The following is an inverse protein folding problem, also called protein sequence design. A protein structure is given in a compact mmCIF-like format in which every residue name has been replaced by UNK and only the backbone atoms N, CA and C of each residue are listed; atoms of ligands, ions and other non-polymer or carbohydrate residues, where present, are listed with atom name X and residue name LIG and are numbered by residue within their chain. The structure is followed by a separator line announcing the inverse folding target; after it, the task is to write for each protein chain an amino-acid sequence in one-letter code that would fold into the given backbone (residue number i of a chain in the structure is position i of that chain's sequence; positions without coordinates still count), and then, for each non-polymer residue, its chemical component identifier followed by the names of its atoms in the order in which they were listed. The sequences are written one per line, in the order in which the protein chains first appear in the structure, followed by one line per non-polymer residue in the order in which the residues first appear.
data_IF_889352390334
#
_entry.id   IF_889352390334
#
_cell.length_a   1.000
_cell.length_b   1.000
_cell.length_c   1.000
_cell.angle_alpha   90.00
_cell.angle_beta   90.00
_cell.angle_gamma   90.00
#
_symmetry.space_group_name_H-M   'P 1'
#
loop_
_entity.id
_entity.type
_entity.pdbx_description
1 polymer ?
#
# COMPACT_ATOMS: atom_id res chain seq x y z
N UNK A 1 -17.23 -4.52 22.03
CA UNK A 1 -16.36 -3.33 21.71
C UNK A 1 -15.30 -3.55 20.50
N UNK A 2 -14.18 -4.13 21.17
CA UNK A 2 -13.00 -4.97 20.14
C UNK A 2 -13.72 -6.24 19.18
N UNK A 3 -14.52 -6.99 19.44
CA UNK A 3 -15.13 -7.90 19.05
C UNK A 3 -15.47 -7.42 18.04
N UNK A 4 -17.20 -6.59 17.81
CA UNK A 4 -17.93 -6.12 16.40
C UNK A 4 -16.90 -5.70 15.20
N UNK A 5 -15.40 -4.96 15.85
CA UNK A 5 -14.01 -4.46 14.88
C UNK A 5 -13.21 -5.46 14.34
N UNK A 6 -13.24 -6.60 15.23
CA UNK A 6 -12.27 -7.67 14.62
C UNK A 6 -13.28 -8.77 13.41
N UNK A 7 -14.50 -8.66 13.87
CA UNK A 7 -15.15 -9.48 12.93
C UNK A 7 -15.33 -8.38 11.54
N UNK A 8 -15.62 -7.35 11.67
CA UNK A 8 -15.28 -6.42 10.36
C UNK A 8 -14.28 -6.35 9.54
N UNK A 9 -13.03 -6.19 10.65
CA UNK A 9 -11.36 -6.73 9.79
C UNK A 9 -11.66 -7.91 9.40
N UNK A 10 -12.00 -9.28 10.05
CA UNK A 10 -11.97 -10.46 9.53
C UNK A 10 -12.82 -10.41 8.40
N UNK A 11 -14.35 -10.29 8.27
CA UNK A 11 -14.77 -10.31 6.76
C UNK A 11 -14.34 -9.70 5.69
N UNK A 12 -13.27 -8.82 6.07
CA UNK A 12 -13.08 -7.44 5.14
C UNK A 12 -11.81 -8.58 4.59
N UNK A 13 -10.62 -9.10 5.20
CA UNK A 13 -9.90 -9.63 5.48
C UNK A 13 -9.77 -11.28 4.43
N UNK A 14 -11.30 -12.20 4.70
CA UNK A 14 -11.55 -12.81 3.90
C UNK A 14 -12.25 -12.77 2.40
N UNK A 15 -12.86 -11.52 2.25
CA UNK A 15 -13.33 -11.28 0.78
C UNK A 15 -11.84 -10.52 0.11
N UNK A 16 -10.62 -10.20 0.72
CA UNK A 16 -9.26 -9.41 0.22
C UNK A 16 -8.62 -11.06 -0.14
N UNK A 17 -9.06 -12.17 0.58
CA UNK A 17 -8.13 -13.64 -0.05
C UNK A 17 -9.03 -13.83 -0.94
N UNK A 18 -10.13 -14.36 -0.76
CA UNK A 18 -11.27 -14.62 -1.49
C UNK A 18 -11.04 -13.94 -3.21
N UNK A 19 -11.06 -12.37 -2.91
CA UNK A 19 -10.86 -11.45 -4.21
C UNK A 19 -9.14 -11.32 -4.90
N UNK A 20 -8.08 -12.06 -4.12
CA UNK A 20 -7.22 -11.36 -4.77
C UNK A 20 -6.96 -12.67 -6.01
N UNK A 21 -5.68 -11.25 -6.61
CA UNK A 21 -5.50 -12.12 -8.14
C UNK A 21 -3.96 -12.13 -7.75
N UNK A 22 -3.46 -12.96 -9.04
CA UNK A 22 -2.31 -12.95 -9.37
C UNK A 22 -1.05 -11.09 -8.95
N UNK A 23 -1.83 -11.11 -10.29
CA UNK A 23 -1.21 -9.63 -10.89
C UNK A 23 -1.75 -8.26 -10.16
N UNK A 24 -1.80 -8.41 -8.82
CA UNK A 24 -2.78 -7.13 -7.94
C UNK A 24 -1.56 -6.38 -7.51
N UNK A 25 -0.24 -6.78 -7.63
CA UNK A 25 0.80 -5.93 -7.42
C UNK A 25 1.81 -5.29 -8.31
N UNK A 26 1.12 -5.89 -9.65
CA UNK A 26 2.26 -5.52 -10.36
C UNK A 26 3.04 -4.19 -10.87
N UNK A 27 2.02 -3.14 -10.39
CA UNK A 27 2.88 -1.89 -10.47
C UNK A 27 3.25 -1.40 -8.77
N UNK A 28 3.79 -2.72 -7.82
CA UNK A 28 4.84 -2.29 -6.64
C UNK A 28 5.84 -2.64 -6.83
N UNK A 29 6.69 -2.24 -8.08
CA UNK A 29 7.86 -2.96 -8.56
C UNK A 29 8.78 -2.45 -6.98
N UNK A 30 9.74 -2.84 -6.79
CA UNK A 30 11.26 -2.15 -6.00
C UNK A 30 11.44 -1.02 -6.57
N UNK A 31 11.89 -0.22 -7.43
CA UNK A 31 11.81 0.89 -8.22
C UNK A 31 10.83 2.01 -7.74
N UNK A 32 9.72 1.54 -7.89
CA UNK A 32 8.19 2.45 -7.74
C UNK A 32 8.43 2.60 -6.27
N UNK A 33 8.35 1.50 -5.40
CA UNK A 33 7.88 1.82 -3.99
C UNK A 33 9.10 2.39 -3.59
N UNK A 34 10.57 1.81 -4.08
CA UNK A 34 11.49 2.97 -3.50
C UNK A 34 11.39 4.01 -3.63
N UNK A 35 10.49 5.09 -4.90
CA UNK A 35 10.66 6.13 -5.15
C UNK A 35 9.60 6.61 -4.67
N UNK A 36 8.43 6.39 -3.85
CA UNK A 36 7.41 6.48 -3.34
C UNK A 36 7.54 6.65 -1.69
N UNK A 37 8.39 5.69 -1.26
CA UNK A 37 9.16 5.61 0.27
C UNK A 37 9.84 7.12 0.34
N UNK A 38 10.54 6.99 -0.99
CA UNK A 38 11.63 8.09 -0.51
C UNK A 38 11.24 9.84 -1.15
N UNK A 39 10.23 9.64 -1.77
CA UNK A 39 9.29 11.10 -1.39
C UNK A 39 8.64 11.46 -0.04
N UNK A 40 8.26 10.34 0.30
CA UNK A 40 7.78 10.50 1.84
C UNK A 40 8.37 11.10 2.52
N UNK A 41 9.51 10.37 3.28
CA UNK A 41 10.68 10.41 3.45
C UNK A 41 11.34 12.22 3.40
N UNK A 42 11.46 12.20 2.28
CA UNK A 42 11.89 14.06 1.78
C UNK A 42 10.46 15.27 2.18
N UNK A 43 9.39 14.42 1.92
CA UNK A 43 8.55 15.21 2.79
C UNK A 43 7.89 15.20 3.96
N UNK A 44 8.71 14.39 4.72
CA UNK A 44 8.63 14.07 6.17
C UNK A 44 7.38 13.33 6.67
N UNK A 45 6.62 12.87 5.80
CA UNK A 45 5.48 12.52 6.00
C UNK A 45 5.26 10.90 6.99
N UNK A 46 4.14 10.85 7.63
CA UNK A 46 3.58 9.53 8.59
C UNK A 46 4.10 8.33 7.64
N UNK A 47 4.94 7.66 8.82
CA UNK A 47 5.02 6.09 7.76
C UNK A 47 3.73 5.40 7.04
N UNK A 48 2.44 5.74 7.56
CA UNK A 48 1.05 5.08 7.44
C UNK A 48 1.13 5.76 5.61
N UNK A 49 1.54 7.17 5.41
CA UNK A 49 0.95 7.28 3.98
C UNK A 49 1.97 6.63 3.12
N UNK A 50 3.39 6.11 3.25
CA UNK A 50 3.85 5.71 2.53
C UNK A 50 3.09 4.44 1.63
N UNK A 51 2.96 3.95 2.30
CA UNK A 51 2.02 2.43 1.95
C UNK A 51 0.18 2.68 1.58
N UNK A 52 0.04 3.51 2.17
CA UNK A 52 -1.18 3.67 1.82
C UNK A 52 -1.20 4.57 0.44
N UNK A 53 -0.21 5.25 -0.05
CA UNK A 53 -0.24 5.72 -1.15
C UNK A 53 0.47 4.55 -2.26
N UNK A 54 1.31 3.85 -1.88
CA UNK A 54 1.81 2.83 -2.74
C UNK A 54 0.18 2.02 -3.30
N UNK A 55 -0.30 1.56 -2.05
CA UNK A 55 -2.12 0.70 -2.54
C UNK A 55 -3.02 1.69 -3.23
N UNK A 56 -3.15 3.24 -2.86
CA UNK A 56 -3.71 3.50 -3.87
C UNK A 56 -2.94 3.91 -6.01
N UNK A 57 -1.54 4.06 -5.36
CA UNK A 57 -1.35 4.38 -6.80
C UNK A 57 -0.87 2.70 -7.50
N UNK A 58 -1.05 1.74 -6.90
CA UNK A 58 -1.31 0.24 -7.55
C UNK A 58 -2.32 -0.14 -7.99
N UNK A 59 -3.61 0.57 -7.13
CA UNK A 59 -5.08 0.15 -7.89
C UNK A 59 -5.44 0.90 -9.16
N UNK A 60 -4.89 2.14 -9.08
CA UNK A 60 -5.04 3.48 -10.16
C UNK A 60 -4.56 2.90 -11.14
N UNK A 61 -3.17 2.11 -11.04
CA UNK A 61 -2.23 1.71 -12.15
C UNK A 61 -3.08 0.80 -12.96
N UNK A 62 -3.27 -0.28 -12.49
CA UNK A 62 -4.42 -1.11 -12.98
C UNK A 62 -5.53 -0.71 -13.33
N UNK A 63 -6.26 0.11 -12.64
CA UNK A 63 -7.40 0.14 -13.63
C UNK A 63 -7.06 1.01 -15.18
N UNK A 64 -6.09 2.06 -14.68
CA UNK A 64 -6.00 2.59 -15.50
C UNK A 64 -5.10 2.41 -17.05
N UNK A 65 -4.80 1.44 -16.90
CA UNK A 65 -3.77 0.65 -17.87
C UNK A 65 -4.64 -0.50 -18.87
N UNK A 66 -5.54 -1.27 -18.10
CA UNK A 66 -6.86 -2.02 -18.50
C UNK A 66 -7.73 -1.39 -19.03
N UNK A 67 -8.11 0.28 -18.95
CA UNK A 67 -8.87 0.95 -19.53
C UNK A 67 -8.21 1.07 -20.70
N UNK A 68 -6.97 1.83 -20.98
CA UNK A 68 -6.14 2.19 -22.04
C UNK A 68 -6.09 0.46 -22.68
N UNK A 69 -5.76 -0.39 -22.31
CA UNK A 69 -5.41 -1.67 -22.93
C UNK A 69 -6.81 -1.56 -24.02
N UNK A 70 -7.87 -1.91 -23.47
CA UNK A 70 -9.25 -2.13 -23.80
C UNK A 70 -9.53 -1.11 -25.01
N UNK A 71 -9.00 -0.11 -24.65
CA UNK A 71 -9.52 0.78 -25.54
C UNK A 71 -8.60 0.62 -26.99
N UNK A 72 -7.41 0.50 -26.93
CA UNK A 72 -6.77 0.21 -27.90
C UNK A 72 -6.96 -0.81 -28.78
N UNK A 73 -6.82 -1.85 -27.72
CA UNK A 73 -7.44 -3.65 -28.55
C UNK A 73 -8.48 -4.24 -28.71
N UNK A 74 -10.04 -3.52 -28.01
CA UNK A 74 -10.89 -3.97 -28.73
C UNK A 74 -11.24 -3.26 -30.18
N UNK A 75 -10.72 -2.11 -30.47
CA UNK A 75 -10.88 -2.08 -31.54
C UNK A 75 -10.68 -2.32 -32.66
N UNK A 76 -11.57 -2.04 -33.51
CA UNK A 76 -11.03 -3.07 -35.44
C UNK A 76 -9.88 -2.48 -36.13
N UNK A 77 -8.49 -2.03 -35.23
CA UNK A 77 -7.36 -2.09 -36.14
C UNK A 77 -6.51 -3.14 -36.30
N UNK A 78 -5.83 -3.27 -37.05
CA UNK A 78 -4.63 -3.84 -37.51
C UNK A 78 -3.24 -3.65 -35.96
N UNK A 79 -2.98 -5.12 -35.86
CA UNK A 79 -2.15 -5.58 -35.02
C UNK A 79 -1.06 -4.47 -35.00
N UNK A 80 -0.55 -4.06 -35.76
CA UNK A 80 0.75 -3.05 -36.31
C UNK A 80 0.29 -2.10 -35.94
N UNK A 81 -0.98 -1.13 -36.04
CA UNK A 81 -1.37 -0.29 -35.39
C UNK A 81 -1.77 -0.34 -34.07
N UNK A 82 -2.07 -1.61 -33.45
CA UNK A 82 -2.51 -1.26 -32.34
C UNK A 82 -1.05 -0.99 -31.06
N UNK A 83 -0.10 -2.00 -31.78
CA UNK A 83 0.87 -2.23 -31.38
C UNK A 83 2.01 -0.88 -31.13
N UNK A 84 2.22 0.19 -32.41
CA UNK A 84 2.08 1.55 -32.36
C UNK A 84 1.65 2.18 -31.56
N UNK A 85 0.60 2.18 -31.22
CA UNK A 85 -0.64 2.97 -30.36
C UNK A 85 -0.35 2.80 -28.71
N UNK A 86 0.04 1.73 -28.83
CA UNK A 86 0.64 1.38 -26.97
C UNK A 86 1.52 1.68 -26.98
N UNK A 87 2.58 1.68 -27.59
CA UNK A 87 4.43 2.02 -27.41
C UNK A 87 3.50 3.21 -27.03
N UNK A 88 3.13 4.09 -28.00
CA UNK A 88 3.54 5.73 -27.76
C UNK A 88 2.18 5.81 -26.39
N UNK A 89 1.51 5.30 -26.16
CA UNK A 89 0.21 5.44 -24.73
C UNK A 89 1.27 4.95 -23.27
N UNK A 90 2.56 4.05 -23.66
CA UNK A 90 3.13 3.54 -22.85
C UNK A 90 3.97 4.35 -22.20
N UNK A 91 4.72 4.94 -23.44
CA UNK A 91 5.42 6.02 -23.24
C UNK A 91 5.35 7.29 -22.89
N UNK A 92 3.57 7.77 -22.96
CA UNK A 92 2.73 8.90 -22.31
C UNK A 92 2.62 8.57 -20.66
N UNK A 93 2.23 6.90 -20.19
CA UNK A 93 2.03 6.86 -18.83
C UNK A 93 3.13 7.06 -18.08
N UNK A 94 4.53 6.15 -18.35
CA UNK A 94 5.61 6.49 -18.25
C UNK A 94 6.10 8.09 -17.69
N UNK A 95 6.08 8.92 -18.69
CA UNK A 95 5.83 10.15 -18.27
C UNK A 95 5.14 10.58 -17.46
N UNK A 96 4.31 10.57 -16.95
CA UNK A 96 3.26 11.14 -15.92
C UNK A 96 3.20 9.78 -14.66
N UNK A 97 4.02 9.08 -13.95
CA UNK A 97 4.49 8.18 -12.92
C UNK A 97 4.64 9.12 -12.50
N UNK A 98 5.48 10.10 -12.02
CA UNK A 98 5.89 11.17 -10.66
C UNK A 98 4.70 11.62 -10.75
N UNK A 99 4.02 12.25 -11.50
CA UNK A 99 2.46 12.92 -10.99
C UNK A 99 1.85 11.98 -10.57
N UNK A 100 1.67 10.92 -10.88
CA UNK A 100 0.63 10.17 -10.52
C UNK A 100 1.01 9.71 -8.98
N UNK A 101 2.09 9.40 -8.72
CA UNK A 101 3.13 9.12 -7.73
C UNK A 101 2.45 10.31 -6.12
N UNK A 102 2.69 11.09 -6.85
CA UNK A 102 2.78 12.73 -5.92
C UNK A 102 1.27 12.68 -5.43
N UNK A 103 0.61 12.31 -6.46
CA UNK A 103 -0.90 12.82 -6.28
C UNK A 103 -1.56 11.71 -5.53
N UNK A 104 -1.05 10.27 -5.76
CA UNK A 104 -1.20 9.28 -4.69
C UNK A 104 -1.01 9.76 -3.35
N UNK A 105 0.02 9.92 -3.16
CA UNK A 105 0.88 10.63 -1.68
C UNK A 105 -0.04 11.96 -1.30
N UNK A 106 -0.08 12.43 -2.11
CA UNK A 106 -1.21 13.67 -1.81
C UNK A 106 -2.43 13.37 -1.21
N UNK A 107 -3.43 12.47 -1.81
CA UNK A 107 -4.51 11.57 -1.53
C UNK A 107 -4.31 11.21 -0.30
N UNK A 108 -3.41 10.18 0.08
CA UNK A 108 -2.82 9.42 1.24
C UNK A 108 -2.71 10.50 2.49
N UNK A 109 -2.34 11.45 2.19
CA UNK A 109 -2.01 12.53 3.38
C UNK A 109 -3.28 13.09 3.44
N UNK A 110 -4.35 13.28 2.79
CA UNK A 110 -5.76 13.72 2.84
C UNK A 110 -6.38 12.75 3.99
N UNK A 111 -6.30 11.33 3.47
CA UNK A 111 -7.03 10.37 4.19
C UNK A 111 -6.64 10.10 5.46
N UNK A 112 -5.07 10.40 5.78
CA UNK A 112 -4.44 10.55 7.05
C UNK A 112 -5.06 11.38 8.13
N UNK A 113 -4.63 12.63 7.66
CA UNK A 113 -4.72 14.18 8.32
C UNK A 113 -5.08 15.28 7.65
N UNK A 114 -6.32 15.38 7.61
CA UNK A 114 -7.07 16.54 6.99
C UNK A 114 -6.49 17.80 7.09
N UNK A 115 -5.95 18.31 8.25
CA UNK A 115 -5.65 19.10 8.39
C UNK A 115 -4.05 19.67 7.92
N UNK A 116 -3.23 18.10 8.48
CA UNK A 116 -2.04 18.53 8.08
C UNK A 116 -1.64 17.78 6.78
N UNK A 117 -2.55 17.63 5.78
CA UNK A 117 -2.71 17.28 4.42
C UNK A 117 -1.28 17.50 3.02
N UNK A 118 -0.94 17.11 2.74
CA UNK A 118 0.01 17.92 1.37
C UNK A 118 -0.64 18.41 0.51
N UNK A 119 -0.13 19.89 0.63
CA UNK A 119 -0.87 20.69 -0.49
C UNK A 119 -0.54 20.41 -1.60
N UNK A 120 -1.52 21.46 -2.75
CA UNK A 120 -1.26 21.17 -3.95
C UNK A 120 -0.07 21.99 -4.27
N UNK A 121 0.81 22.92 -3.78
CA UNK A 121 1.76 24.16 -3.85
C UNK A 121 3.08 23.10 -3.84
N UNK A 122 2.94 22.44 -2.45
CA UNK A 122 4.28 21.80 -2.23
C UNK A 122 4.39 20.49 -3.09
N UNK A 123 3.05 19.25 -3.73
CA UNK A 123 3.44 18.28 -4.47
C UNK A 123 3.78 19.58 -5.53
N UNK A 124 3.23 20.40 -6.16
CA UNK A 124 3.87 20.66 -7.02
C UNK A 124 5.51 21.42 -7.11
N UNK A 125 5.99 22.19 -5.61
CA UNK A 125 7.41 22.03 -6.02
C UNK A 125 8.24 20.86 -5.87
N UNK A 126 7.77 20.16 -5.30
CA UNK A 126 8.82 18.53 -4.70
C UNK A 126 8.36 18.18 -6.65
N UNK A 127 7.44 17.93 -7.20
CA UNK A 127 7.67 17.80 -8.91
C UNK A 127 8.44 18.77 -9.26
N UNK A 128 8.78 20.01 -9.16
CA UNK A 128 9.35 20.96 -9.88
C UNK A 128 11.00 20.67 -9.50
N UNK A 129 11.30 20.51 -8.27
CA UNK A 129 12.90 19.67 -7.36
C UNK A 129 13.40 18.93 -8.29
N UNK A 130 12.16 17.63 -8.60
CA UNK A 130 12.86 16.28 -9.64
C UNK A 130 12.86 16.39 -11.42
N UNK A 131 12.37 17.79 -11.38
CA UNK A 131 12.70 18.35 -12.65
C UNK A 131 11.37 18.06 -13.73
N UNK A 132 9.85 17.85 -12.83
CA UNK A 132 8.81 17.79 -13.66
C UNK A 132 8.34 19.67 -13.58
N UNK A 133 7.87 19.87 -14.54
CA UNK A 133 7.31 21.35 -14.99
C UNK A 133 5.49 21.24 -14.73
N UNK A 134 5.00 21.10 -13.59
CA UNK A 134 3.92 20.68 -13.60
C UNK A 134 2.88 22.31 -13.64
N UNK A 135 1.58 22.03 -13.39
CA UNK A 135 0.94 23.61 -13.02
C UNK A 135 0.02 22.99 -11.20
N UNK A 136 -0.75 23.66 -10.81
CA UNK A 136 -1.30 23.54 -9.75
C UNK A 136 -2.60 22.97 -10.52
N UNK A 137 -2.85 23.25 -11.21
CA UNK A 137 -4.45 22.71 -12.01
C UNK A 137 -4.43 21.29 -12.42
N UNK A 138 -2.99 21.51 -13.26
CA UNK A 138 -2.27 19.81 -13.58
C UNK A 138 -2.06 18.77 -12.56
N UNK A 139 -1.64 19.20 -11.11
CA UNK A 139 -1.71 18.07 -10.10
C UNK A 139 -3.17 18.09 -9.60
N UNK A 140 -4.01 19.23 -9.61
CA UNK A 140 -5.47 18.76 -9.33
C UNK A 140 -6.34 18.25 -10.08
N UNK A 141 -6.05 18.05 -11.34
CA UNK A 141 -7.05 16.95 -12.35
C UNK A 141 -6.11 15.80 -12.13
N UNK A 142 -5.02 15.50 -11.66
CA UNK A 142 -4.26 14.28 -11.75
C UNK A 142 -5.07 13.14 -10.26
N UNK A 143 -5.09 14.60 -9.22
CA UNK A 143 -6.06 13.69 -8.31
C UNK A 143 -6.95 13.09 -8.43
N UNK A 144 -8.05 13.97 -8.68
CA UNK A 144 -9.52 14.08 -9.68
C UNK A 144 -9.07 12.52 -10.43
N UNK A 145 -8.60 12.57 -11.44
CA UNK A 145 -8.78 11.38 -12.15
C UNK A 145 -8.06 10.17 -11.12
N UNK A 146 -6.83 10.06 -10.26
CA UNK A 146 -7.27 8.89 -9.76
C UNK A 146 -8.21 8.49 -8.91
N UNK A 147 -8.81 9.75 -8.48
CA UNK A 147 -10.54 9.59 -7.64
C UNK A 147 -11.39 8.77 -8.23
N UNK A 148 -11.42 9.55 -9.44
CA UNK A 148 -12.78 9.10 -10.57
C UNK A 148 -12.68 7.43 -10.81
N UNK A 149 -11.29 7.69 -11.30
CA UNK A 149 -10.77 6.06 -11.97
C UNK A 149 -10.93 5.11 -10.93
N UNK A 150 -11.00 5.20 -9.24
CA UNK A 150 -11.15 4.01 -8.67
C UNK A 150 -12.45 4.73 -8.01
N UNK A 151 -13.41 4.56 -8.58
CA UNK A 151 -14.46 5.18 -7.66
C UNK A 151 -15.21 5.61 -6.95
N UNK A 152 -14.17 6.77 -6.04
CA UNK A 152 -13.76 7.42 -5.11
C UNK A 152 -13.80 6.16 -3.90
N UNK A 153 -13.36 5.12 -4.20
CA UNK A 153 -13.28 4.12 -3.21
C UNK A 153 -11.89 3.39 -2.85
N UNK A 154 -11.11 4.55 -2.50
CA UNK A 154 -9.82 4.66 -1.85
C UNK A 154 -9.50 4.13 -0.57
N UNK A 155 -10.45 4.38 0.12
CA UNK A 155 -10.59 3.70 1.45
C UNK A 155 -11.29 2.56 1.94
N UNK A 156 -12.00 1.45 0.96
CA UNK A 156 -13.01 0.27 1.03
C UNK A 156 -12.46 -0.19 2.22
N UNK A 157 -10.84 -0.76 1.91
CA UNK A 157 -10.56 -1.84 2.36
C UNK A 157 -9.14 -0.89 3.71
N UNK A 158 -9.06 -1.90 4.74
CA UNK A 158 -8.40 -1.43 5.99
C UNK A 158 -6.61 -1.48 5.21
N UNK A 159 -5.90 -0.80 5.45
CA UNK A 159 -4.41 -0.59 5.12
C UNK A 159 -3.95 -2.01 6.06
N UNK A 160 -3.02 -3.08 5.87
CA UNK A 160 -2.38 -3.97 7.10
C UNK A 160 -1.96 -3.28 7.98
N UNK A 161 -1.55 -2.11 8.02
CA UNK A 161 -1.24 -1.83 9.88
C UNK A 161 -2.61 -1.55 10.58
N UNK A 162 -3.18 -1.35 9.92
CA UNK A 162 -4.58 -1.16 10.76
C UNK A 162 -4.64 -2.50 11.17
N UNK A 163 -5.12 -3.28 10.54
CA UNK A 163 -5.17 -4.65 11.12
C UNK A 163 -3.74 -5.00 12.20
N UNK A 164 -2.48 -4.82 12.16
CA UNK A 164 -1.53 -5.34 13.00
C UNK A 164 -1.62 -4.19 14.08
N UNK A 165 -1.94 -2.75 14.05
CA UNK A 165 -2.31 -1.61 15.35
C UNK A 165 -3.11 -2.40 15.85
N UNK A 166 -4.54 -3.01 15.65
CA UNK A 166 -5.44 -3.68 15.91
C UNK A 166 -4.84 -4.61 16.69
N UNK A 167 -4.50 -5.81 16.06
CA UNK A 167 -3.88 -6.90 17.13
C UNK A 167 -2.58 -6.44 18.11
N UNK A 168 -2.02 -5.51 17.99
CA UNK A 168 -1.23 -5.19 19.10
C UNK A 168 -2.07 -4.80 20.47
N UNK A 169 -2.83 -3.60 19.93
CA UNK A 169 -3.58 -2.44 20.94
C UNK A 169 -4.53 -3.85 21.86
N UNK A 170 -5.10 -4.84 20.76
CA UNK A 170 -5.73 -6.28 21.52
C UNK A 170 -4.50 -6.95 22.65
N UNK A 171 -3.45 -7.26 22.15
CA UNK A 171 -2.40 -8.03 22.86
C UNK A 171 -1.91 -7.31 24.04
N UNK A 172 -1.44 -5.83 24.02
CA UNK A 172 -1.37 -5.12 24.97
C UNK A 172 -2.44 -5.26 26.31
N UNK A 173 -3.71 -4.96 26.20
CA UNK A 173 -4.77 -4.54 26.46
C UNK A 173 -4.65 -6.32 27.43
N UNK A 174 -4.98 -7.59 27.31
CA UNK A 174 -4.99 -8.73 27.46
C UNK A 174 -3.66 -9.06 28.43
N UNK A 175 -2.50 -8.83 28.35
CA UNK A 175 -1.18 -8.78 28.97
C UNK A 175 -1.04 -7.82 30.31
N UNK A 176 -2.06 -6.54 29.68
CA UNK A 176 -2.23 -5.47 31.15
C UNK A 176 -2.98 -5.93 32.01
N UNK A 177 -4.11 -6.41 31.27
CA UNK A 177 -5.32 -6.90 32.36
C UNK A 177 -4.60 -8.14 33.34
N UNK A 178 -3.78 -8.83 32.70
CA UNK A 178 -3.33 -10.50 33.60
C UNK A 178 -2.50 -9.76 34.50
N UNK A 179 -1.50 -8.95 33.95
CA UNK A 179 -0.89 -7.96 34.96
C UNK A 179 -1.31 -7.49 36.17
N UNK A 180 -2.61 -7.03 36.18
CA UNK A 180 -3.20 -6.85 37.15
C UNK A 180 -4.13 -7.44 37.91
N UNK A 181 -4.60 -8.51 37.52
CA UNK A 181 -5.13 -10.36 38.06
C UNK A 181 -3.66 -10.59 39.01
N UNK A 182 -2.92 -10.87 38.36
CA UNK A 182 -1.75 -11.42 39.60
C UNK A 182 -1.13 -10.64 40.32
N UNK A 183 -1.29 -9.21 40.15
CA UNK A 183 -1.23 -8.74 41.57
C UNK A 183 -2.00 -8.78 42.43
N UNK A 184 -3.30 -8.77 42.46
CA UNK A 184 -4.55 -9.07 43.05
C UNK A 184 -4.28 -10.76 43.63
N UNK A 185 -3.81 -11.26 43.29
CA UNK A 185 -3.13 -12.92 43.44
C UNK A 185 -1.57 -13.07 44.17
N UNK A 186 -1.69 -12.12 45.35
CA UNK A 186 -0.42 -12.44 45.54
C UNK A 186 -0.74 -13.35 47.14
N UNK A 187 -0.46 -14.73 46.41
CA UNK A 187 -0.28 -15.87 47.18
C UNK A 187 0.59 -16.81 45.60
N UNK A 188 1.81 -17.11 46.55
CA UNK A 188 2.44 -18.05 45.90
C UNK A 188 3.28 -17.31 44.66
N UNK A 189 4.65 -17.96 44.88
CA UNK A 189 5.78 -17.40 44.06
C UNK A 189 6.28 -18.59 43.25
N UNK A 190 5.73 -17.84 41.85
CA UNK A 190 6.46 -19.27 40.66
C UNK A 190 6.57 -18.47 39.44
N UNK A 191 7.61 -18.24 38.97
CA UNK A 191 9.00 -18.02 37.79
C UNK A 191 7.96 -16.91 36.73
N UNK A 192 8.36 -15.52 37.40
CA UNK A 192 7.80 -14.69 36.63
C UNK A 192 8.18 -14.62 35.27
N UNK A 193 7.13 -14.82 34.56
CA UNK A 193 7.40 -13.91 33.34
C UNK A 193 7.04 -12.39 32.94
N UNK A 194 7.50 -11.90 33.46
CA UNK A 194 7.42 -10.29 33.79
C UNK A 194 8.12 -9.67 32.74
N UNK A 195 7.80 -10.21 31.27
CA UNK A 195 8.78 -9.48 29.90
C UNK A 195 7.34 -8.23 29.84
N UNK A 196 7.46 -6.97 30.36
CA UNK A 196 6.31 -5.99 29.64
C UNK A 196 6.54 -5.33 27.73
N UNK A 197 5.33 -6.21 27.97
CA UNK A 197 4.98 -6.15 26.43
C UNK A 197 5.12 -4.95 26.25
N UNK A 198 6.06 -4.64 25.03
CA UNK A 198 6.24 -3.07 24.70
C UNK A 198 6.12 -2.90 23.45
N UNK A 199 4.66 -2.78 23.52
CA UNK A 199 4.15 -2.14 22.23
C UNK A 199 4.29 -1.63 21.21
N UNK A 200 5.58 -0.03 22.09
CA UNK A 200 5.98 0.53 20.91
C UNK A 200 7.23 0.02 20.50
N UNK A 201 7.75 -0.95 20.79
CA UNK A 201 8.90 -1.87 19.85
C UNK A 201 7.99 -2.35 18.85
N UNK A 202 7.04 -3.40 19.45
CA UNK A 202 6.73 -4.65 18.39
C UNK A 202 6.05 -3.64 17.11
N UNK A 203 5.45 -2.46 17.50
CA UNK A 203 4.95 -1.18 16.00
C UNK A 203 6.22 -0.86 15.34
N UNK A 204 7.82 -0.58 15.98
CA UNK A 204 8.88 -0.51 14.65
C UNK A 204 8.94 -1.39 14.55
N UNK A 205 9.14 -2.69 15.06
CA UNK A 205 9.03 -4.01 14.05
C UNK A 205 8.23 -4.44 13.01
N UNK A 206 6.94 -3.87 13.37
CA UNK A 206 5.88 -3.60 12.14
C UNK A 206 6.30 -3.17 11.09
N UNK A 207 6.68 -1.87 11.21
CA UNK A 207 6.85 -1.30 10.39
C UNK A 207 8.37 -1.25 9.14
N UNK A 208 8.77 -1.80 9.86
CA UNK A 208 10.02 -2.73 9.36
C UNK A 208 9.82 -3.95 9.12
N UNK A 209 8.94 -4.86 8.59
CA UNK A 209 8.10 -6.03 8.46
C UNK A 209 7.97 -5.09 6.90
N UNK A 210 6.58 -3.78 7.35
CA UNK A 210 6.19 -3.60 6.55
C UNK A 210 6.85 -2.95 5.19
N UNK A 211 7.93 -2.53 5.39
CA UNK A 211 8.84 -1.81 4.79
C UNK A 211 9.20 -3.19 4.12
N UNK A 212 9.99 -3.45 4.03
CA UNK A 212 10.43 -5.36 3.69
C UNK A 212 9.30 -5.43 2.41
N UNK A 213 8.03 -5.99 3.14
CA UNK A 213 6.76 -6.29 2.28
C UNK A 213 6.32 -5.73 0.90
N UNK A 214 6.75 -4.57 1.19
CA UNK A 214 6.39 -3.50 0.13
C UNK A 214 7.32 -3.45 -0.87
N UNK A 215 8.48 -3.78 -0.19
CA UNK A 215 10.25 -2.97 -1.29
C UNK A 215 10.26 -4.33 -2.26
N UNK A 216 9.99 -5.66 -1.10
CA UNK A 216 10.24 -6.77 -2.06
C UNK A 216 8.97 -7.74 -2.27
N UNK A 217 7.94 -7.70 -2.02
CA UNK A 217 6.73 -8.66 -2.50
C UNK A 217 7.12 -9.59 -3.22
N UNK A 218 7.50 -9.31 -4.14
CA UNK A 218 7.71 -10.66 -5.35
C UNK A 218 8.66 -11.56 -4.92
N UNK A 219 9.75 -11.42 -4.45
CA UNK A 219 10.32 -12.08 -3.67
C UNK A 219 10.09 -13.14 -2.34
N UNK A 220 9.66 -12.11 -1.94
CA UNK A 220 8.49 -12.96 -0.49
C UNK A 220 7.62 -13.54 -0.97
N UNK A 221 7.03 -13.62 -2.00
CA UNK A 221 5.89 -14.17 -2.40
C UNK A 221 6.42 -15.53 -3.12
N UNK A 222 7.24 -15.75 -3.75
CA UNK A 222 8.00 -16.51 -4.65
C UNK A 222 8.64 -17.48 -3.34
N UNK A 223 9.28 -16.80 -2.11
CA UNK A 223 9.42 -17.36 -0.88
C UNK A 223 8.62 -18.17 -0.56
N UNK A 224 7.14 -17.36 -0.34
CA UNK A 224 6.30 -18.20 0.40
C UNK A 224 5.34 -19.22 -0.62
N UNK A 225 5.55 -19.16 -1.64
CA UNK A 225 5.20 -20.11 -2.78
C UNK A 225 5.86 -21.20 -3.16
N UNK A 226 7.39 -20.77 -2.70
CA UNK A 226 8.18 -22.44 -2.90
C UNK A 226 7.91 -22.87 -1.41
N UNK A 227 7.56 -22.54 -0.13
CA UNK A 227 7.27 -23.30 1.24
C UNK A 227 6.15 -23.83 0.85
N UNK A 228 5.54 -23.81 -0.03
CA UNK A 228 4.19 -24.55 0.13
C UNK A 228 3.78 -25.31 -0.82
N UNK A 229 4.63 -25.10 -1.94
CA UNK A 229 4.27 -26.12 -3.10
C UNK A 229 5.31 -27.09 -3.37
N UNK A 230 6.66 -26.46 -3.25
CA UNK A 230 7.68 -27.30 -2.65
C UNK A 230 8.28 -26.70 -4.02
N UNK A 231 8.89 -27.54 -5.04
CA UNK A 231 10.02 -27.57 -6.37
C UNK A 231 8.97 -27.35 -7.59
N UNK A 232 7.31 -27.24 -7.39
CA UNK A 232 6.29 -26.91 -7.84
C UNK A 232 6.33 -25.20 -8.18
N UNK A 233 6.91 -24.85 -7.21
CA UNK A 233 7.20 -23.41 -6.66
C UNK A 233 7.64 -22.44 -7.81
N UNK A 234 8.68 -23.02 -7.98
CA UNK A 234 9.95 -22.78 -9.09
C UNK A 234 9.32 -22.32 -10.57
N UNK A 235 7.88 -22.97 -10.73
CA UNK A 235 7.37 -22.85 -12.36
C UNK A 235 6.13 -21.67 -12.30
N UNK A 236 6.40 -20.83 -11.43
CA UNK A 236 5.20 -19.71 -11.21
C UNK A 236 5.77 -18.54 -11.88
N UNK A 237 5.32 -17.89 -13.23
CA UNK A 237 5.59 -16.98 -14.07
C UNK A 237 6.38 -15.87 -13.32
N UNK A 238 7.36 -15.43 -13.60
CA UNK A 238 8.14 -14.52 -13.09
C UNK A 238 7.74 -12.93 -13.83
N UNK A 239 7.10 -12.03 -13.00
CA UNK A 239 6.78 -10.90 -13.53
C UNK A 239 8.07 -10.48 -14.06
N UNK A 240 8.31 -10.38 -15.67
CA UNK A 240 9.13 -9.65 -16.45
C UNK A 240 9.66 -8.46 -16.15
N UNK A 241 10.37 -7.93 -15.48
CA UNK A 241 11.38 -6.74 -15.63
C UNK A 241 11.10 -5.87 -17.05
#
# INVERSE_FOLDING_TARGET
MYDDWLCILAAENLQRISEAMEDDQIFLTTETVEYIFTVCVRLRLPQEIKYLAAIIFNKFMLVHVDDLYKTVYETPHPIAHKQNEWERIEANISRQIPLRILSAIQIASKLHSYHDSLSRSMVKLALKTLGYAYTVNSVMRSEIRILSSLDWNVSSRQSPLVYAETLLKMLGSILTIDSLRVNCRKAFPERRLTRTFNTAAYWQFTLLCMDCVFMFWDEILERMLINVLGVAGNNFPRSVN
#
